data_IF_335368505114
#
_entry.id   IF_335368505114
#
_cell.length_a   1.000
_cell.length_b   1.000
_cell.length_c   1.000
_cell.angle_alpha   90.00
_cell.angle_beta   90.00
_cell.angle_gamma   90.00
#
_symmetry.space_group_name_H-M   'P 1'
#
loop_
_entity.id
_entity.type
_entity.pdbx_description
1 polymer ?
#
# COMPACT_ATOMS: atom_id res chain seq x y z
N UNK A 1 -32.93 -0.80 71.25
CA UNK A 1 -34.56 -0.45 70.10
C UNK A 1 -33.78 0.36 68.86
N UNK A 2 -34.10 0.05 67.62
CA UNK A 2 -34.10 0.66 66.51
C UNK A 2 -33.04 0.39 65.73
N UNK A 3 -32.51 -0.10 65.41
CA UNK A 3 -33.14 -0.66 63.44
C UNK A 3 -32.35 0.55 62.54
N UNK A 4 -31.43 0.10 61.93
CA UNK A 4 -31.83 -1.06 60.77
C UNK A 4 -31.47 0.50 59.46
N UNK A 5 -30.49 0.11 58.54
CA UNK A 5 -30.01 0.85 57.40
C UNK A 5 -30.44 2.50 57.03
N UNK A 6 -29.22 3.52 56.26
CA UNK A 6 -29.52 3.39 54.76
C UNK A 6 -28.45 3.06 54.46
N UNK A 7 -27.47 2.41 53.71
CA UNK A 7 -26.42 2.89 52.78
C UNK A 7 -27.51 3.17 51.58
N UNK A 8 -27.10 4.54 50.90
CA UNK A 8 -27.61 4.73 49.44
C UNK A 8 -26.06 4.65 48.86
N UNK A 9 -25.78 3.74 48.58
CA UNK A 9 -25.27 3.64 46.93
C UNK A 9 -25.53 3.90 45.80
N UNK A 10 -25.78 5.07 45.56
CA UNK A 10 -26.13 5.13 44.65
C UNK A 10 -25.16 5.21 43.09
N UNK A 11 -25.44 3.86 42.74
CA UNK A 11 -24.80 3.48 41.31
C UNK A 11 -24.89 4.28 40.30
N UNK A 12 -23.66 5.21 39.80
CA UNK A 12 -23.26 5.82 38.64
C UNK A 12 -23.58 4.93 37.11
N UNK A 13 -24.13 4.97 36.62
CA UNK A 13 -24.71 4.15 35.29
C UNK A 13 -23.99 5.32 34.92
N UNK A 14 -22.95 4.55 33.99
CA UNK A 14 -21.79 5.13 33.37
C UNK A 14 -22.50 4.29 32.09
N UNK A 15 -23.15 4.43 31.02
CA UNK A 15 -23.66 4.64 29.43
C UNK A 15 -22.80 4.33 28.73
N UNK A 16 -21.58 3.57 29.27
CA UNK A 16 -20.89 3.60 27.36
C UNK A 16 -21.78 3.41 26.48
N UNK A 17 -21.94 3.87 25.46
CA UNK A 17 -21.90 3.91 24.20
C UNK A 17 -21.32 3.53 23.56
N UNK A 18 -21.18 2.26 23.10
CA UNK A 18 -20.28 1.22 22.42
C UNK A 18 -21.23 1.89 21.19
N UNK A 19 -20.71 3.09 20.44
CA UNK A 19 -20.83 2.88 18.86
C UNK A 19 -20.21 2.32 18.50
N UNK A 20 -20.86 1.05 17.43
CA UNK A 20 -19.78 0.45 16.14
C UNK A 20 -18.84 1.02 15.86
N UNK A 21 -17.98 0.13 16.36
CA UNK A 21 -16.37 0.96 15.48
C UNK A 21 -16.17 0.26 14.43
N UNK A 22 -16.49 1.98 13.40
CA UNK A 22 -16.18 1.65 11.73
C UNK A 22 -14.75 1.66 11.73
N UNK A 23 -14.80 -0.13 11.07
CA UNK A 23 -13.37 -0.25 11.32
C UNK A 23 -12.80 0.44 9.82
N UNK A 24 -12.05 1.11 10.00
CA UNK A 24 -11.54 1.96 8.84
C UNK A 24 -10.85 1.30 7.80
N UNK A 25 -11.61 0.50 6.82
CA UNK A 25 -10.85 -0.27 5.49
C UNK A 25 -9.12 0.34 5.47
N UNK A 26 -8.47 -0.33 6.26
CA UNK A 26 -7.01 -0.14 5.94
C UNK A 26 -6.89 -0.08 4.36
N UNK A 27 -6.58 0.93 3.34
CA UNK A 27 -6.41 0.70 2.67
C UNK A 27 -5.16 -0.01 2.11
N UNK A 28 -4.92 -1.82 1.74
CA UNK A 28 -3.82 -2.30 1.77
C UNK A 28 -2.42 -1.62 1.33
N UNK A 29 -1.18 -2.14 1.83
CA UNK A 29 0.00 -1.32 1.93
C UNK A 29 0.36 -1.41 0.69
N UNK A 30 -0.14 -1.88 -0.71
CA UNK A 30 0.03 -2.50 -1.83
C UNK A 30 -0.83 -2.06 -2.45
N UNK A 31 -1.04 -2.23 -4.26
CA UNK A 31 -1.84 -2.86 -5.19
C UNK A 31 -1.92 -3.88 -5.70
N UNK A 32 -3.67 -4.30 -5.48
CA UNK A 32 -3.29 -5.86 -5.86
C UNK A 32 -2.96 -6.01 -6.78
N UNK A 33 -2.14 -5.61 -7.81
CA UNK A 33 -1.23 -6.64 -8.70
C UNK A 33 0.02 -5.21 -8.54
N UNK A 34 1.43 -5.44 -8.49
CA UNK A 34 2.01 -4.57 -8.45
C UNK A 34 2.64 -4.18 -9.71
N UNK A 35 2.61 -2.54 -9.30
CA UNK A 35 2.65 -1.20 -10.32
C UNK A 35 1.28 -1.70 -11.64
N UNK A 36 0.52 -2.10 -11.50
CA UNK A 36 -0.77 -2.35 -12.33
C UNK A 36 -0.38 -3.62 -13.09
N UNK A 37 1.06 -4.52 -12.94
CA UNK A 37 1.17 -5.42 -13.96
C UNK A 37 2.85 -5.07 -14.71
N UNK A 38 2.95 -3.75 -14.93
CA UNK A 38 4.32 -3.24 -15.17
C UNK A 38 5.18 -3.92 -14.67
N UNK A 39 6.97 -4.20 -14.99
CA UNK A 39 7.78 -4.87 -14.52
C UNK A 39 8.98 -4.44 -13.85
N UNK A 40 9.10 -4.06 -12.60
CA UNK A 40 10.09 -3.00 -11.64
C UNK A 40 11.01 -2.65 -12.89
N UNK A 41 11.91 -3.86 -13.38
CA UNK A 41 13.55 -3.47 -13.85
C UNK A 41 12.92 -2.12 -15.26
N UNK A 42 11.59 -2.40 -16.02
CA UNK A 42 11.65 -1.81 -17.09
C UNK A 42 11.75 -0.22 -16.98
N UNK A 43 11.07 0.59 -15.88
CA UNK A 43 11.78 1.90 -15.23
C UNK A 43 12.68 2.21 -15.33
N UNK A 44 13.51 1.79 -15.37
CA UNK A 44 15.47 2.12 -14.56
C UNK A 44 15.68 2.56 -16.00
N UNK A 45 15.26 1.81 -17.31
CA UNK A 45 15.73 2.36 -18.58
C UNK A 45 15.35 3.80 -19.30
N UNK A 46 14.54 4.36 -18.22
CA UNK A 46 14.27 5.47 -18.78
C UNK A 46 13.06 5.72 -19.94
N UNK A 47 12.46 4.31 -20.58
CA UNK A 47 11.75 4.21 -21.30
C UNK A 47 10.54 3.88 -20.99
N UNK A 48 9.86 3.77 -22.05
CA UNK A 48 8.24 3.36 -22.06
C UNK A 48 8.23 2.00 -21.17
N UNK A 49 7.50 2.20 -19.73
CA UNK A 49 7.34 0.57 -18.98
C UNK A 49 6.82 -0.27 -19.69
N UNK A 50 6.96 -1.48 -18.96
CA UNK A 50 6.56 -3.25 -20.14
C UNK A 50 6.04 -3.58 -19.08
N UNK A 51 4.74 -4.28 -19.75
CA UNK A 51 3.97 -5.14 -18.94
C UNK A 51 4.55 -6.42 -18.86
N UNK A 52 4.74 -7.24 -17.95
CA UNK A 52 4.98 -8.52 -17.58
C UNK A 52 3.82 -9.21 -18.08
N UNK A 53 4.05 -10.41 -17.68
CA UNK A 53 3.22 -11.74 -17.89
C UNK A 53 2.54 -12.52 -16.46
N UNK A 54 1.98 -13.32 -16.86
CA UNK A 54 1.75 -14.46 -15.72
C UNK A 54 2.54 -15.22 -15.79
N UNK A 55 3.18 -15.31 -17.23
CA UNK A 55 4.61 -16.80 -17.10
C UNK A 55 5.83 -16.49 -15.65
N UNK A 56 6.08 -15.39 -15.60
CA UNK A 56 6.79 -14.95 -14.78
C UNK A 56 6.65 -14.19 -13.61
N UNK A 57 6.60 -14.50 -12.11
CA UNK A 57 6.05 -13.47 -11.37
C UNK A 57 6.81 -13.72 -10.26
N UNK A 58 6.89 -13.03 -9.26
CA UNK A 58 7.84 -12.62 -7.81
C UNK A 58 6.94 -11.95 -6.85
N UNK A 59 6.36 -12.89 -5.90
CA UNK A 59 5.78 -12.51 -4.58
C UNK A 59 6.82 -11.81 -3.65
N UNK A 60 7.02 -10.52 -3.58
CA UNK A 60 7.70 -9.51 -2.27
C UNK A 60 6.32 -8.93 -1.66
N UNK A 61 6.83 -9.18 -0.23
CA UNK A 61 5.57 -8.55 1.36
C UNK A 61 4.30 -8.70 0.69
N UNK A 62 4.11 -10.01 -0.08
CA UNK A 62 2.66 -10.16 0.09
C UNK A 62 2.18 -9.60 -1.17
N UNK A 63 2.78 -8.78 -2.17
CA UNK A 63 2.62 -8.38 -3.54
C UNK A 63 3.29 -9.07 -4.78
N UNK A 64 1.95 -9.63 -5.53
CA UNK A 64 2.68 -9.83 -7.00
C UNK A 64 3.43 -8.62 -8.27
N UNK A 65 4.55 -9.27 -8.37
CA UNK A 65 5.08 -7.96 -9.21
C UNK A 65 5.04 -9.17 -10.76
N UNK A 66 5.01 -8.56 -11.98
CA UNK A 66 5.02 -10.01 -13.18
C UNK A 66 6.15 -9.10 -13.90
N UNK A 67 6.80 -9.78 -14.83
CA UNK A 67 8.05 -9.71 -15.67
C UNK A 67 7.48 -10.04 -16.98
N UNK A 68 8.39 -9.94 -18.26
CA UNK A 68 8.33 -10.27 -19.35
C UNK A 68 9.03 -11.82 -19.52
N UNK A 69 10.07 -11.97 -18.72
CA UNK A 69 11.04 -12.95 -19.33
C UNK A 69 11.82 -13.28 -17.56
N UNK A 70 11.89 -14.21 -17.72
CA UNK A 70 12.75 -14.83 -16.46
C UNK A 70 13.89 -14.65 -16.43
N UNK A 71 14.74 -13.33 -17.28
CA UNK A 71 16.14 -13.02 -16.92
C UNK A 71 15.89 -11.57 -15.96
N UNK A 72 14.65 -10.74 -16.56
CA UNK A 72 14.30 -9.73 -16.19
C UNK A 72 13.13 -9.85 -14.15
N UNK A 73 12.64 -11.25 -14.63
CA UNK A 73 12.32 -11.56 -13.24
C UNK A 73 13.96 -11.49 -12.30
N UNK A 74 14.60 -12.72 -12.15
CA UNK A 74 16.37 -13.01 -12.07
C UNK A 74 16.73 -11.31 -11.69
N UNK A 75 17.00 -10.56 -12.58
CA UNK A 75 17.68 -8.89 -11.95
C UNK A 75 16.56 -8.54 -11.20
N UNK A 76 15.45 -8.12 -11.02
CA UNK A 76 14.83 -8.18 -9.88
C UNK A 76 14.52 -8.71 -8.42
N UNK A 77 14.73 -10.17 -8.56
CA UNK A 77 15.36 -10.87 -6.83
C UNK A 77 16.68 -10.49 -6.60
N UNK A 78 17.15 -10.50 -7.66
CA UNK A 78 18.58 -9.94 -7.25
C UNK A 78 19.14 -9.14 -6.23
N UNK A 79 18.08 -7.97 -6.45
CA UNK A 79 18.20 -6.23 -5.85
C UNK A 79 16.89 -5.83 -5.70
N UNK A 80 16.10 -6.58 -4.78
CA UNK A 80 14.17 -5.46 -5.11
C UNK A 80 14.20 -4.34 -4.67
N UNK A 81 15.15 -4.27 -3.45
CA UNK A 81 15.07 -2.99 -2.99
C UNK A 81 15.26 -1.71 -3.92
N UNK A 82 16.36 -2.18 -5.17
CA UNK A 82 16.30 -1.19 -6.25
C UNK A 82 15.24 -0.97 -7.11
N UNK A 83 14.64 -1.87 -7.48
CA UNK A 83 13.36 -1.55 -8.60
C UNK A 83 11.96 -1.56 -7.72
N UNK A 84 11.68 -1.43 -6.34
CA UNK A 84 10.53 -1.78 -5.72
C UNK A 84 10.38 -0.11 -6.00
N UNK A 85 8.59 -0.02 -6.01
CA UNK A 85 8.05 1.61 -5.88
C UNK A 85 8.57 2.22 -4.65
N UNK A 86 8.97 3.61 -4.55
CA UNK A 86 8.07 4.09 -3.57
C UNK A 86 6.99 3.80 -3.08
N UNK A 87 6.35 3.98 -2.16
CA UNK A 87 4.97 4.36 -0.85
C UNK A 87 4.27 2.86 -1.79
N UNK A 88 4.89 1.84 -2.16
CA UNK A 88 4.47 0.60 -2.53
C UNK A 88 3.38 0.34 -3.80
N UNK A 89 3.85 1.74 -4.45
CA UNK A 89 2.60 1.58 -5.51
C UNK A 89 1.86 2.80 -5.67
N UNK A 90 1.31 3.55 -4.53
CA UNK A 90 1.08 4.79 -4.30
C UNK A 90 1.39 5.56 -5.06
N UNK A 91 0.19 6.68 -5.24
CA UNK A 91 1.03 7.72 -6.00
C UNK A 91 1.71 9.16 -4.83
N UNK A 92 2.64 9.56 -4.83
CA UNK A 92 3.71 9.98 -4.24
C UNK A 92 2.96 11.19 -3.69
N UNK A 93 2.66 12.52 -4.40
CA UNK A 93 1.90 12.97 -4.48
C UNK A 93 0.49 13.05 -3.54
N UNK A 94 0.07 12.38 -3.76
CA UNK A 94 -1.30 11.48 -2.74
C UNK A 94 -0.66 10.88 -1.47
N UNK A 95 0.19 10.61 -1.34
CA UNK A 95 0.97 10.30 0.11
C UNK A 95 1.67 11.86 0.84
N UNK A 96 2.66 12.36 0.01
CA UNK A 96 2.72 12.91 0.61
C UNK A 96 1.67 14.68 1.35
N UNK A 97 0.18 14.38 0.55
CA UNK A 97 -0.45 15.01 1.61
C UNK A 97 -1.83 14.19 2.15
N UNK A 98 -1.13 13.33 2.83
CA UNK A 98 -1.51 11.76 3.35
C UNK A 98 -2.97 11.16 2.89
N UNK A 99 -2.99 10.76 1.71
CA UNK A 99 -3.85 10.04 0.87
C UNK A 99 -3.22 9.13 0.14
N UNK A 100 -3.72 8.08 0.07
CA UNK A 100 -3.57 6.78 -1.12
C UNK A 100 -4.49 6.62 -2.61
N UNK A 101 -3.37 7.28 -3.61
CA UNK A 101 -4.09 6.66 -4.76
C UNK A 101 -3.12 5.95 -5.40
N UNK A 102 -3.49 4.95 -6.17
CA UNK A 102 -2.85 3.91 -7.01
C UNK A 102 -2.87 4.82 -7.97
N UNK A 103 -0.96 4.57 -7.87
CA UNK A 103 -0.34 5.25 -9.21
C UNK A 103 -0.59 4.50 -10.65
N UNK A 104 -0.64 5.78 -11.82
CA UNK A 104 -0.46 5.24 -12.86
C UNK A 104 0.55 4.27 -13.43
N UNK A 105 1.05 3.31 -13.88
CA UNK A 105 2.29 2.75 -14.20
C UNK A 105 2.94 3.63 -15.03
N UNK A 106 2.09 4.35 -16.08
CA UNK A 106 2.85 5.20 -17.35
C UNK A 106 2.73 7.06 -16.81
N UNK A 107 2.67 7.19 -15.44
CA UNK A 107 3.45 8.75 -14.77
C UNK A 107 4.60 8.15 -13.55
N UNK A 108 5.34 8.09 -13.84
CA UNK A 108 6.56 7.60 -13.31
C UNK A 108 7.55 8.93 -13.26
N UNK A 109 8.24 8.74 -12.10
CA UNK A 109 9.97 9.28 -12.45
C UNK A 109 11.02 8.70 -11.26
N UNK A 110 12.11 8.29 -12.13
CA UNK A 110 13.58 7.86 -11.09
C UNK A 110 14.10 8.84 -10.59
N UNK A 111 14.02 9.06 -9.19
CA UNK A 111 14.65 10.05 -8.04
C UNK A 111 15.05 9.26 -7.16
N UNK A 112 16.47 9.57 -7.62
CA UNK A 112 18.26 9.09 -6.68
C UNK A 112 18.01 7.66 -6.94
N UNK A 113 17.34 6.97 -8.19
CA UNK A 113 17.27 5.37 -8.56
C UNK A 113 16.32 4.74 -7.74
N UNK A 114 15.42 5.46 -7.47
CA UNK A 114 13.95 5.28 -6.67
C UNK A 114 12.56 5.55 -7.88
N UNK A 115 11.90 4.66 -7.87
CA UNK A 115 10.86 4.26 -8.80
C UNK A 115 9.21 5.27 -7.45
N UNK A 116 9.08 5.72 -8.66
CA UNK A 116 7.89 7.17 -7.83
C UNK A 116 6.55 6.79 -9.03
N UNK A 117 5.36 6.67 -8.53
CA UNK A 117 4.57 6.94 -9.44
C UNK A 117 3.63 8.13 -9.06
N UNK A 118 2.65 8.73 -9.86
CA UNK A 118 1.75 9.60 -9.69
C UNK A 118 0.00 9.38 -10.04
N UNK A 119 -0.88 9.41 -9.86
CA UNK A 119 -2.35 9.17 -10.60
C UNK A 119 -2.28 9.61 -11.73
N UNK A 120 -1.59 11.35 -11.99
CA UNK A 120 -1.63 11.86 -13.45
C UNK A 120 -0.80 12.70 -13.04
N UNK A 121 -0.58 13.28 -14.90
CA UNK A 121 0.69 14.34 -14.90
C UNK A 121 0.16 16.11 -14.70
N UNK A 122 -1.32 16.30 -13.98
CA UNK A 122 -1.34 17.37 -13.70
C UNK A 122 -0.74 18.44 -13.09
#
# INVERSE_FOLDING_TARGET
MNALNRLAISLVAIAVAAGPALAAVKAPAYSTLGVGGYYLVSYQTGKKPVRGNGNHLVVHDGVTYLFSSDANKATCEKAPDKYLPAYGGYCAFGVSVGAKFVGDPDVWEIVDGRLYLNLDNS
#
